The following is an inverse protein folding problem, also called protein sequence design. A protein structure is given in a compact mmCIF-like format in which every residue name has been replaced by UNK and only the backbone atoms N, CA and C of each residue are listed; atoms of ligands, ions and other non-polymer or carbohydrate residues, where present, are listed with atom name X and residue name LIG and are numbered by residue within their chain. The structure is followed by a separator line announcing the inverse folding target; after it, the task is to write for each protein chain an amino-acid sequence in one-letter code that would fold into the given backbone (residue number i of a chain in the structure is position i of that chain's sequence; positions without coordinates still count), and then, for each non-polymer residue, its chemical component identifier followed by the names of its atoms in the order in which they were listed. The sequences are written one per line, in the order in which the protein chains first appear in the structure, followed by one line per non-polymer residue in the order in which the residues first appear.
data_IF_755884284887
#
_entry.id   IF_755884284887
#
_cell.length_a   1.000
_cell.length_b   1.000
_cell.length_c   1.000
_cell.angle_alpha   90.00
_cell.angle_beta   90.00
_cell.angle_gamma   90.00
#
_symmetry.space_group_name_H-M   'P 1'
#
loop_
_entity.id
_entity.type
_entity.pdbx_description
1 polymer ?
#
# COMPACT_ATOMS: atom_id res chain seq x y z
N UNK A 1 -13.42 -72.03 23.83
CA UNK A 1 -14.06 -71.99 24.80
C UNK A 1 -15.01 -70.01 24.63
N UNK A 2 -16.67 -70.74 25.01
CA UNK A 2 -17.08 -70.05 24.60
C UNK A 2 -17.94 -68.47 24.91
N UNK A 3 -19.05 -67.48 24.89
CA UNK A 3 -20.58 -67.52 24.45
C UNK A 3 -20.71 -66.17 23.89
N UNK A 4 -21.35 -65.87 22.68
CA UNK A 4 -22.89 -66.17 22.74
C UNK A 4 -23.47 -65.27 23.60
N UNK A 5 -24.28 -63.86 22.58
CA UNK A 5 -25.56 -63.74 22.81
C UNK A 5 -25.75 -62.48 22.29
N UNK A 6 -26.90 -62.81 20.68
CA UNK A 6 -27.63 -61.57 20.04
C UNK A 6 -29.01 -61.70 20.88
N UNK A 7 -29.82 -60.30 20.87
CA UNK A 7 -30.87 -59.74 21.03
C UNK A 7 -30.91 -58.35 20.25
N UNK A 8 -31.73 -57.69 19.87
CA UNK A 8 -33.50 -58.64 19.19
C UNK A 8 -34.14 -57.23 19.42
N UNK A 9 -34.47 -56.03 17.61
CA UNK A 9 -35.74 -56.00 17.94
C UNK A 9 -36.24 -55.47 16.34
N UNK A 10 -37.30 -56.07 15.72
CA UNK A 10 -37.22 -55.66 14.38
C UNK A 10 -38.44 -54.55 14.31
N UNK A 11 -38.46 -53.72 13.11
CA UNK A 11 -39.58 -52.49 13.08
C UNK A 11 -40.99 -52.87 12.85
N UNK A 12 -41.75 -51.16 13.53
CA UNK A 12 -43.27 -51.33 12.57
C UNK A 12 -43.93 -50.03 12.40
N UNK A 13 -44.98 -50.12 11.95
CA UNK A 13 -45.16 -49.56 10.81
C UNK A 13 -46.13 -48.19 10.72
N UNK A 14 -45.94 -47.14 9.29
CA UNK A 14 -46.51 -46.09 9.19
C UNK A 14 -47.90 -46.56 8.81
N UNK A 15 -48.55 -45.03 9.57
CA UNK A 15 -49.65 -44.79 8.86
C UNK A 15 -50.29 -43.37 8.86
N UNK A 16 -50.20 -42.93 7.94
CA UNK A 16 -51.77 -41.18 7.61
C UNK A 16 -53.01 -42.06 7.20
N UNK A 17 -53.99 -41.60 7.03
CA UNK A 17 -54.45 -39.80 7.29
C UNK A 17 -55.61 -39.47 8.16
N UNK A 18 -56.93 -38.73 7.70
CA UNK A 18 -56.95 -37.11 7.11
C UNK A 18 -57.05 -36.17 6.81
N UNK A 19 -57.11 -34.89 6.50
CA UNK A 19 -57.93 -34.12 6.07
C UNK A 19 -57.68 -32.90 5.33
N UNK A 20 -58.41 -32.36 4.00
CA UNK A 20 -58.94 -31.42 4.01
C UNK A 20 -60.12 -30.85 4.00
N UNK A 21 -60.92 -29.58 4.54
CA UNK A 21 -60.59 -28.77 3.10
C UNK A 21 -60.39 -27.71 3.93
N UNK A 22 -60.50 -26.01 3.53
CA UNK A 22 -61.35 -25.57 2.85
C UNK A 22 -60.72 -23.62 2.14
N UNK A 23 -61.02 -23.03 1.25
CA UNK A 23 -60.41 -21.61 0.87
C UNK A 23 -61.72 -20.97 1.08
N UNK A 24 -60.67 -19.60 1.34
CA UNK A 24 -61.51 -17.98 1.07
C UNK A 24 -60.64 -17.30 1.61
N UNK A 25 -60.53 -15.67 1.76
CA UNK A 25 -60.88 -15.23 0.46
C UNK A 25 -59.60 -13.66 0.44
N UNK A 26 -59.47 -13.28 -0.46
CA UNK A 26 -58.78 -11.99 -0.78
C UNK A 26 -58.50 -11.04 0.48
N UNK A 27 -56.99 -10.83 1.31
CA UNK A 27 -56.73 -9.67 1.11
C UNK A 27 -56.32 -8.88 0.53
N UNK A 28 -56.92 -7.84 0.10
CA UNK A 28 -55.48 -6.59 -0.70
C UNK A 28 -54.70 -6.05 0.44
N UNK A 29 -53.75 -6.46 0.89
CA UNK A 29 -52.84 -5.67 1.64
C UNK A 29 -52.61 -4.08 1.31
N UNK A 30 -53.21 -3.05 1.38
CA UNK A 30 -52.58 -1.69 1.40
C UNK A 30 -51.80 -1.88 2.19
N UNK A 31 -50.67 -1.96 1.67
CA UNK A 31 -48.70 -1.12 2.66
C UNK A 31 -48.62 -0.23 1.57
N UNK A 32 -48.98 0.82 2.66
CA UNK A 32 -47.91 2.15 2.01
C UNK A 32 -46.70 1.74 2.41
N UNK A 33 -45.65 2.07 1.64
CA UNK A 33 -44.40 2.33 1.80
C UNK A 33 -43.68 3.02 2.94
N UNK A 34 -43.75 3.16 3.73
CA UNK A 34 -43.00 3.98 4.84
C UNK A 34 -41.46 4.34 3.92
N UNK A 35 -41.37 5.15 3.90
CA UNK A 35 -39.86 6.58 3.45
C UNK A 35 -39.23 5.66 4.01
N UNK A 36 -38.38 4.90 3.54
CA UNK A 36 -37.10 4.31 4.36
C UNK A 36 -36.14 5.58 3.79
N UNK A 37 -35.57 6.30 4.54
CA UNK A 37 -35.02 7.77 4.59
C UNK A 37 -33.25 6.29 4.68
N UNK A 38 -33.20 6.28 3.17
CA UNK A 38 -31.81 5.59 2.83
C UNK A 38 -30.78 6.81 3.14
N UNK A 39 -30.55 6.20 4.36
CA UNK A 39 -29.16 6.45 5.17
C UNK A 39 -28.13 5.90 4.02
N UNK A 40 -27.30 7.09 2.65
CA UNK A 40 -26.64 6.50 2.48
C UNK A 40 -25.16 5.81 3.11
N UNK A 41 -25.13 4.92 3.16
CA UNK A 41 -24.06 4.56 3.74
C UNK A 41 -23.08 5.19 3.32
N UNK A 42 -21.88 5.96 3.97
CA UNK A 42 -20.86 6.42 3.30
C UNK A 42 -20.26 5.92 2.71
N UNK A 43 -20.16 5.60 1.05
CA UNK A 43 -19.87 4.65 0.32
C UNK A 43 -18.45 4.49 0.69
N UNK A 44 -18.02 3.23 1.13
CA UNK A 44 -16.64 2.83 1.60
C UNK A 44 -16.18 3.17 0.06
N UNK A 45 -15.22 3.87 -0.26
CA UNK A 45 -14.86 4.47 -1.47
C UNK A 45 -14.55 2.53 -1.63
N UNK A 46 -15.05 1.66 -2.38
CA UNK A 46 -14.85 0.05 -3.12
C UNK A 46 -13.14 0.36 -3.97
N UNK A 47 -12.30 0.49 -3.62
CA UNK A 47 -10.80 0.11 -3.59
C UNK A 47 -11.08 0.16 -5.26
N UNK A 48 -10.82 1.31 -6.07
CA UNK A 48 -10.46 0.72 -7.57
C UNK A 48 -9.63 -0.33 -7.23
N UNK A 49 -10.26 -1.40 -8.66
CA UNK A 49 -9.34 -2.42 -8.45
C UNK A 49 -8.09 -2.13 -9.31
N UNK A 50 -7.21 -1.02 -9.12
CA UNK A 50 -6.39 -0.32 -10.04
C UNK A 50 -5.15 -0.52 -9.44
N UNK A 51 -4.85 -2.09 -9.92
CA UNK A 51 -3.65 -2.45 -10.03
C UNK A 51 -2.44 -2.07 -8.68
N UNK A 52 -2.52 -2.40 -8.00
CA UNK A 52 -1.71 -2.40 -7.00
C UNK A 52 -0.27 -3.56 -6.84
N UNK A 53 0.55 -2.36 -6.85
CA UNK A 53 2.16 -3.26 -7.27
C UNK A 53 2.26 -4.00 -6.23
N UNK A 54 2.16 -5.27 -6.32
CA UNK A 54 2.62 -6.92 -5.43
C UNK A 54 3.73 -7.03 -5.18
N UNK A 55 4.48 -6.84 -6.36
CA UNK A 55 6.28 -6.99 -5.71
C UNK A 55 6.80 -6.23 -5.01
N UNK A 56 6.73 -4.03 -5.72
CA UNK A 56 7.09 -3.30 -4.71
C UNK A 56 6.55 -3.51 -3.06
N UNK A 57 5.65 -3.73 -3.18
CA UNK A 57 4.77 -3.44 -1.78
C UNK A 57 5.13 -5.07 -0.69
N UNK A 58 5.92 -6.11 -1.01
CA UNK A 58 6.79 -6.87 -0.34
C UNK A 58 7.65 -6.24 0.62
N UNK A 59 7.34 -6.49 1.94
CA UNK A 59 8.48 -5.71 3.18
C UNK A 59 9.74 -6.14 3.11
N UNK A 60 10.39 -7.03 2.06
CA UNK A 60 11.76 -6.94 1.57
C UNK A 60 12.35 -5.73 0.65
N UNK A 61 11.57 -5.48 0.01
CA UNK A 61 11.19 -4.07 -1.47
C UNK A 61 11.08 -2.68 -0.32
N UNK A 62 10.11 -3.23 0.13
CA UNK A 62 9.91 -1.48 1.32
C UNK A 62 11.12 -1.89 2.34
N UNK A 63 11.50 -2.45 2.37
CA UNK A 63 12.95 -2.37 3.88
C UNK A 63 14.05 -1.75 2.97
N UNK A 64 14.14 -2.49 1.82
CA UNK A 64 15.24 -1.70 0.45
C UNK A 64 15.23 -0.36 0.37
N UNK A 65 14.15 0.00 -0.08
CA UNK A 65 13.35 1.33 -0.37
C UNK A 65 13.84 2.24 0.99
N UNK A 66 13.57 1.73 2.24
CA UNK A 66 13.50 2.81 3.07
C UNK A 66 15.42 2.38 3.70
N UNK A 67 16.24 1.46 3.31
CA UNK A 67 17.44 2.04 3.36
C UNK A 67 18.24 2.56 2.14
N UNK A 68 17.60 2.85 1.06
CA UNK A 68 17.55 3.84 0.01
C UNK A 68 18.09 5.31 0.49
N UNK A 69 16.24 5.28 1.05
CA UNK A 69 15.66 6.68 1.37
C UNK A 69 17.45 7.41 2.52
N UNK A 70 17.20 6.45 3.65
CA UNK A 70 18.10 7.01 4.87
C UNK A 70 19.41 6.83 3.97
N UNK A 71 19.89 6.14 3.17
CA UNK A 71 21.25 6.53 2.62
C UNK A 71 21.21 7.87 1.45
N UNK A 72 20.43 7.73 0.93
CA UNK A 72 20.29 9.41 0.06
C UNK A 72 20.31 10.58 1.22
N UNK A 73 19.17 10.52 2.07
CA UNK A 73 18.77 11.72 2.96
C UNK A 73 20.51 11.60 3.74
N UNK A 74 21.57 10.50 4.26
CA UNK A 74 22.57 10.27 4.84
C UNK A 74 23.77 11.51 4.12
N UNK A 75 23.14 10.81 2.77
CA UNK A 75 24.73 11.36 1.60
C UNK A 75 24.81 12.77 1.30
N UNK A 76 23.41 13.05 1.47
CA UNK A 76 23.09 14.85 1.79
C UNK A 76 24.20 15.68 2.73
N UNK A 77 23.63 15.28 3.98
CA UNK A 77 24.77 15.30 4.83
C UNK A 77 26.06 15.32 4.94
N UNK A 78 26.47 14.17 4.36
CA UNK A 78 28.26 14.11 4.00
C UNK A 78 28.42 15.06 2.98
N UNK A 79 27.81 14.94 2.05
CA UNK A 79 28.07 16.14 1.33
C UNK A 79 28.51 17.14 1.84
N UNK A 80 27.47 18.05 2.82
CA UNK A 80 27.47 19.34 2.93
C UNK A 80 28.99 19.18 3.97
N UNK A 81 28.81 18.26 4.90
CA UNK A 81 30.07 18.23 5.75
C UNK A 81 31.57 18.26 4.82
N UNK A 82 31.82 17.56 3.67
CA UNK A 82 33.01 17.26 2.67
C UNK A 82 32.96 18.35 1.93
N UNK A 83 32.11 19.17 1.52
CA UNK A 83 32.42 19.69 0.18
C UNK A 83 32.87 21.12 0.35
N UNK A 84 32.90 21.45 1.89
CA UNK A 84 32.82 23.15 2.28
C UNK A 84 33.65 22.77 3.17
N UNK A 85 35.03 23.57 3.24
CA UNK A 85 35.55 24.31 4.61
C UNK A 85 35.12 25.36 5.59
N UNK A 86 34.04 25.96 4.69
CA UNK A 86 33.55 27.75 5.64
C UNK A 86 32.83 26.70 6.32
N UNK A 87 32.40 27.63 7.33
CA UNK A 87 31.10 27.84 8.61
C UNK A 87 29.85 27.17 7.80
N UNK A 88 29.76 27.71 6.45
CA UNK A 88 28.80 27.22 5.89
C UNK A 88 28.22 25.66 5.71
N UNK A 89 28.93 25.12 6.12
CA UNK A 89 28.94 23.30 5.92
C UNK A 89 27.90 22.76 7.22
N UNK A 90 28.07 23.78 8.25
CA UNK A 90 27.24 23.53 9.39
C UNK A 90 25.85 23.73 9.15
N UNK A 91 25.12 24.61 8.23
CA UNK A 91 23.97 25.31 7.71
C UNK A 91 23.93 23.55 6.83
N UNK A 92 24.48 23.32 5.66
CA UNK A 92 24.54 22.88 4.83
C UNK A 92 24.33 20.99 5.14
N UNK A 93 25.07 20.84 6.07
CA UNK A 93 24.59 19.49 6.33
C UNK A 93 23.48 19.21 6.94
N UNK A 94 22.50 20.14 7.44
CA UNK A 94 20.99 20.20 8.39
C UNK A 94 20.36 20.48 6.74
N UNK A 95 20.45 21.66 6.06
CA UNK A 95 19.48 22.18 4.88
C UNK A 95 19.21 21.67 4.08
N UNK A 96 20.38 20.42 3.88
CA UNK A 96 20.48 19.86 2.31
C UNK A 96 19.31 18.62 3.07
N UNK A 97 19.68 17.72 3.77
CA UNK A 97 19.34 16.74 4.27
C UNK A 97 17.32 16.90 4.65
N UNK A 98 17.33 18.30 5.23
CA UNK A 98 15.62 18.82 5.92
C UNK A 98 14.89 18.93 3.91
N UNK A 99 15.94 19.93 2.97
CA UNK A 99 14.89 20.03 2.06
C UNK A 99 14.45 18.67 1.47
N UNK A 100 15.23 17.61 1.33
CA UNK A 100 15.04 16.53 1.05
C UNK A 100 13.82 15.57 1.54
N UNK A 101 13.75 15.51 2.72
CA UNK A 101 13.03 15.00 3.97
C UNK A 101 11.52 15.73 3.36
N UNK A 102 11.56 17.30 3.57
CA UNK A 102 10.62 17.97 3.18
C UNK A 102 10.13 17.88 1.59
N UNK A 103 10.91 17.58 0.45
CA UNK A 103 10.05 17.44 -0.76
C UNK A 103 9.37 16.33 -0.71
N UNK A 104 9.98 15.07 0.10
CA UNK A 104 9.85 13.29 0.16
C UNK A 104 7.90 13.23 0.57
N UNK A 105 8.11 14.15 1.72
CA UNK A 105 7.30 13.94 2.69
C UNK A 105 6.07 15.04 2.02
N UNK A 106 6.18 16.41 1.45
CA UNK A 106 4.72 16.89 1.59
C UNK A 106 4.61 16.62 -0.08
N UNK A 107 5.00 16.08 -0.93
CA UNK A 107 4.67 15.84 -2.54
C UNK A 107 4.31 13.91 -2.32
N UNK A 108 2.86 13.66 -2.75
CA UNK A 108 2.99 12.40 -2.69
C UNK A 108 1.64 12.23 -3.59
N UNK A 109 1.28 11.00 -3.84
CA UNK A 109 0.38 10.56 -5.19
C UNK A 109 -0.64 10.49 -4.23
N UNK A 110 -1.91 10.71 -4.15
CA UNK A 110 -3.26 10.15 -3.61
C UNK A 110 -3.34 8.97 -3.85
N UNK A 111 -3.39 8.33 -2.58
CA UNK A 111 -4.03 6.80 -2.35
C UNK A 111 -2.93 5.75 -2.75
N UNK A 112 -1.21 6.01 -2.58
CA UNK A 112 -0.45 5.59 -2.69
C UNK A 112 -0.16 4.50 -1.63
N UNK A 113 -0.17 2.83 -1.93
CA UNK A 113 -0.97 2.08 -1.32
C UNK A 113 1.01 2.00 -0.31
N UNK A 114 1.98 2.99 -0.68
CA UNK A 114 3.31 2.25 0.04
C UNK A 114 3.27 3.31 1.26
N UNK A 115 2.31 4.15 1.64
CA UNK A 115 1.96 5.25 2.34
C UNK A 115 1.02 5.13 3.39
N UNK A 116 0.39 6.29 3.61
CA UNK A 116 -0.51 6.63 4.66
C UNK A 116 -1.97 6.82 3.98
N UNK A 117 -1.47 7.22 2.16
CA UNK A 117 -2.74 7.85 1.66
C UNK A 117 -2.87 9.52 1.58
N UNK A 118 -3.04 9.40 2.96
CA UNK A 118 -2.47 11.14 3.61
C UNK A 118 -1.35 12.20 2.80
N UNK A 119 -1.88 13.09 1.70
CA UNK A 119 -0.51 13.86 1.33
C UNK A 119 -0.78 15.36 1.53
N UNK A 120 -0.03 16.30 1.90
CA UNK A 120 0.14 17.54 2.22
C UNK A 120 -0.50 18.55 0.85
N UNK A 121 0.17 17.33 -0.01
CA UNK A 121 0.42 18.28 -1.94
C UNK A 121 0.37 16.89 -2.24
N UNK A 122 -1.23 17.08 -2.88
CA UNK A 122 -1.34 15.85 -3.97
C UNK A 122 -0.51 16.16 -5.85
N UNK A 123 0.59 15.21 -5.97
CA UNK A 123 0.51 15.38 -7.27
C UNK A 123 0.99 14.04 -7.93
N UNK A 124 0.95 14.27 -9.52
CA UNK A 124 0.65 13.44 -10.48
C UNK A 124 2.08 12.25 -10.12
N UNK A 125 1.77 11.12 -10.81
CA UNK A 125 2.82 9.91 -10.42
C UNK A 125 3.91 10.28 -10.91
N UNK A 126 3.84 10.52 -12.35
CA UNK A 126 4.95 11.10 -12.90
C UNK A 126 5.97 11.96 -12.14
N UNK A 127 5.03 13.01 -11.40
CA UNK A 127 5.85 13.87 -10.28
C UNK A 127 6.68 12.91 -9.73
N UNK A 128 5.80 12.59 -8.71
CA UNK A 128 6.52 12.09 -7.56
C UNK A 128 7.78 10.95 -8.04
N UNK A 129 7.31 10.43 -9.38
CA UNK A 129 8.54 9.24 -9.78
C UNK A 129 9.73 10.49 -10.16
N UNK A 130 9.24 11.18 -11.24
CA UNK A 130 10.74 12.29 -10.69
C UNK A 130 11.36 12.89 -9.85
N UNK A 131 10.60 12.87 -8.52
CA UNK A 131 11.24 13.23 -7.04
C UNK A 131 12.13 12.32 -6.76
N UNK A 132 11.44 10.98 -6.44
CA UNK A 132 12.13 10.09 -6.17
C UNK A 132 13.71 9.64 -7.20
N UNK A 133 13.40 9.65 -8.23
CA UNK A 133 14.93 9.67 -8.89
C UNK A 133 15.72 11.13 -8.53
N UNK A 134 15.15 11.89 -8.19
CA UNK A 134 15.62 13.05 -8.11
C UNK A 134 16.56 13.08 -6.69
N UNK A 135 15.68 12.38 -5.45
CA UNK A 135 16.65 12.30 -4.46
C UNK A 135 17.12 11.44 -4.01
N UNK A 136 17.22 9.78 -4.68
CA UNK A 136 17.71 8.90 -4.78
C UNK A 136 19.60 8.82 -5.31
N UNK A 137 19.09 9.47 -6.95
CA UNK A 137 20.12 9.66 -7.33
C UNK A 137 20.88 10.98 -6.97
N UNK A 138 20.34 12.12 -6.53
CA UNK A 138 20.65 12.82 -5.95
C UNK A 138 21.62 13.19 -4.31
N UNK A 139 21.10 11.70 -3.78
CA UNK A 139 22.36 11.30 -2.91
C UNK A 139 23.60 10.66 -3.23
N UNK A 140 23.73 9.56 -4.38
CA UNK A 140 24.67 9.12 -4.78
C UNK A 140 25.45 10.11 -5.66
N UNK A 141 24.98 11.46 -6.09
CA UNK A 141 25.49 12.56 -6.75
C UNK A 141 26.33 13.22 -5.99
N UNK A 142 25.56 13.27 -4.71
CA UNK A 142 26.46 13.74 -3.22
C UNK A 142 27.39 13.16 -2.78
N UNK A 143 27.55 11.73 -2.66
CA UNK A 143 28.54 11.02 -2.55
C UNK A 143 29.70 10.94 -3.52
N UNK A 144 29.33 10.90 -4.92
CA UNK A 144 30.05 11.32 -5.86
C UNK A 144 30.98 12.87 -5.38
N UNK A 145 30.22 13.60 -5.44
CA UNK A 145 30.98 15.15 -5.10
C UNK A 145 31.48 15.39 -3.58
N UNK A 146 30.76 14.55 -2.72
CA UNK A 146 32.07 14.56 -1.41
C UNK A 146 33.30 13.71 -1.74
N UNK A 147 33.78 13.33 -2.62
CA UNK A 147 34.74 12.32 -2.95
C UNK A 147 34.96 10.99 -2.78
N UNK A 148 33.37 10.56 -2.36
CA UNK A 148 33.23 9.26 -2.20
C UNK A 148 32.74 8.02 -3.54
N UNK A 149 33.44 7.86 -4.54
CA UNK A 149 32.70 7.59 -5.85
C UNK A 149 32.51 6.08 -5.43
N UNK A 150 33.19 5.20 -4.79
CA UNK A 150 32.42 4.09 -4.60
C UNK A 150 31.57 4.18 -3.54
N UNK A 151 30.80 4.51 -2.48
CA UNK A 151 29.84 4.62 -2.30
C UNK A 151 28.56 5.25 -3.10
N UNK A 152 28.87 5.82 -3.79
CA UNK A 152 28.15 6.93 -5.24
C UNK A 152 27.64 5.34 -5.93
N UNK A 153 28.99 4.85 -6.61
CA UNK A 153 28.34 3.76 -7.31
C UNK A 153 27.82 2.27 -6.92
N UNK A 154 28.25 2.14 -5.76
CA UNK A 154 26.81 1.04 -5.00
C UNK A 154 25.99 1.52 -4.75
N UNK A 155 25.68 3.03 -4.29
CA UNK A 155 24.24 3.48 -3.99
C UNK A 155 23.45 3.47 -5.52
N UNK A 156 24.25 3.56 -6.76
CA UNK A 156 23.03 4.00 -7.86
C UNK A 156 23.35 2.42 -8.20
N UNK A 157 24.01 1.37 -7.98
CA UNK A 157 23.79 0.15 -8.59
C UNK A 157 22.51 -0.35 -7.69
N UNK A 158 22.55 -0.24 -6.47
CA UNK A 158 21.76 -0.93 -5.28
C UNK A 158 19.91 0.15 -6.10
N UNK A 159 19.80 1.33 -6.34
CA UNK A 159 18.86 1.72 -6.91
C UNK A 159 18.43 1.54 -7.92
N UNK A 160 19.42 1.14 -8.91
CA UNK A 160 18.87 0.62 -10.47
C UNK A 160 18.15 -0.48 -10.26
N UNK A 161 18.96 -1.50 -9.54
CA UNK A 161 18.23 -3.05 -8.92
C UNK A 161 16.96 -2.72 -8.35
N UNK A 162 16.90 -2.28 -7.53
CA UNK A 162 15.74 -1.74 -7.13
C UNK A 162 14.58 -1.03 -8.20
N UNK A 163 14.85 -0.51 -8.68
CA UNK A 163 13.84 0.24 -9.78
C UNK A 163 13.60 -0.96 -10.95
N UNK A 164 14.53 -1.94 -11.22
CA UNK A 164 14.25 -3.07 -12.32
C UNK A 164 13.64 -4.01 -11.87
N UNK A 165 13.24 -4.39 -10.38
CA UNK A 165 12.46 -4.65 -9.31
C UNK A 165 11.57 -4.61 -8.95
N UNK A 166 11.28 -3.24 -9.13
CA UNK A 166 9.88 -2.60 -8.43
C UNK A 166 9.31 -1.98 -9.81
N UNK A 167 9.34 -2.61 -10.85
CA UNK A 167 8.72 -1.99 -12.32
C UNK A 167 7.31 -2.12 -12.23
N UNK A 168 6.88 -2.83 -11.46
CA UNK A 168 5.11 -2.58 -10.84
C UNK A 168 4.63 -1.68 -10.16
N UNK A 169 5.67 -0.73 -9.94
CA UNK A 169 5.37 0.74 -9.29
C UNK A 169 5.30 1.92 -10.00
N UNK A 170 6.37 1.49 -10.86
CA UNK A 170 6.92 2.50 -11.73
C UNK A 170 5.82 2.50 -13.00
N UNK A 171 4.91 1.05 -12.91
CA UNK A 171 3.77 1.23 -13.78
C UNK A 171 2.23 1.90 -13.55
N UNK A 172 2.78 1.45 -12.19
CA UNK A 172 1.65 2.24 -11.59
C UNK A 172 1.56 3.80 -11.43
N UNK A 173 2.44 4.28 -11.30
CA UNK A 173 2.51 5.65 -11.09
C UNK A 173 2.72 6.79 -12.47
N UNK A 174 3.28 6.12 -13.26
CA UNK A 174 3.26 6.46 -14.24
C UNK A 174 1.63 6.65 -14.75
N UNK A 175 0.59 5.73 -14.40
CA UNK A 175 -0.78 5.58 -14.77
C UNK A 175 -1.78 6.53 -13.59
N UNK A 176 -1.21 6.67 -12.76
CA UNK A 176 -1.80 7.42 -11.36
C UNK A 176 -1.11 9.10 -11.98
#
# INVERSE_FOLDING_TARGET
MPTTHADGEPPAPGREPPTAPTARPDRKLHTTPTTHTDRELPTVQTARPGYAPAVSLNPAMLAIRFLLELMAIGSFGVYGWRAFDSPWRFLLVALLPLIAAALWGTFAVPGDPSRSGEAPVSVPGTVRLALELLIFFGGAAALFAAGLPRWALISAGILVLYQALAYDRIAWLVKA
#
